data_IF_426188476774
#
_entry.id   IF_426188476774
#
_cell.length_a   1.000
_cell.length_b   1.000
_cell.length_c   1.000
_cell.angle_alpha   90.00
_cell.angle_beta   90.00
_cell.angle_gamma   90.00
#
_symmetry.space_group_name_H-M   'P 1'
#
loop_
_entity.id
_entity.type
_entity.pdbx_description
1 polymer ?
#
# COMPACT_ATOMS: atom_id res chain seq x y z
N UNK A 1 77.50 -79.09 38.45
CA UNK A 1 75.58 -79.43 37.83
C UNK A 1 75.08 -80.67 38.41
N UNK A 2 73.91 -80.02 38.59
CA UNK A 2 72.52 -81.21 39.16
C UNK A 2 71.39 -80.91 38.31
N UNK A 3 71.30 -82.35 38.01
CA UNK A 3 70.07 -82.64 37.04
C UNK A 3 69.21 -83.55 37.32
N UNK A 4 67.82 -83.17 37.76
CA UNK A 4 66.49 -83.62 38.59
C UNK A 4 65.63 -83.89 37.51
N UNK A 5 65.24 -86.08 36.94
CA UNK A 5 64.27 -86.05 36.61
C UNK A 5 62.87 -86.31 38.09
N UNK A 6 61.71 -85.64 37.38
CA UNK A 6 61.12 -85.99 38.79
C UNK A 6 59.63 -86.33 37.68
N UNK A 7 58.49 -86.82 37.99
CA UNK A 7 56.97 -87.40 37.43
C UNK A 7 56.54 -85.70 38.29
N UNK A 8 55.76 -84.94 36.91
CA UNK A 8 54.90 -83.92 37.19
C UNK A 8 53.83 -84.40 37.37
N UNK A 9 53.33 -84.91 36.78
CA UNK A 9 52.00 -85.54 36.88
C UNK A 9 51.54 -86.01 38.53
N UNK A 10 52.58 -86.03 39.45
CA UNK A 10 52.42 -86.65 40.59
C UNK A 10 51.71 -88.01 40.96
N UNK A 11 52.10 -88.96 40.04
CA UNK A 11 51.58 -90.43 39.84
C UNK A 11 52.28 -91.53 40.94
N UNK A 12 53.71 -90.87 40.96
CA UNK A 12 54.99 -91.46 41.59
C UNK A 12 55.56 -90.09 42.38
N UNK A 13 55.01 -89.77 43.65
CA UNK A 13 56.06 -88.61 44.28
C UNK A 13 57.48 -88.80 44.48
N UNK A 14 57.82 -89.98 44.37
CA UNK A 14 58.76 -90.71 44.85
C UNK A 14 59.95 -91.38 43.53
N UNK A 15 59.63 -91.05 42.57
CA UNK A 15 60.01 -91.22 41.44
C UNK A 15 61.15 -89.91 41.69
N UNK A 16 62.32 -89.86 41.74
CA UNK A 16 63.43 -89.52 41.60
C UNK A 16 64.94 -89.84 40.92
N UNK A 17 64.79 -89.47 39.90
CA UNK A 17 66.97 -89.63 39.29
C UNK A 17 67.29 -88.33 39.36
N UNK A 18 68.49 -88.87 40.09
CA UNK A 18 69.83 -87.65 39.99
C UNK A 18 70.74 -87.91 39.21
N UNK A 19 71.45 -86.94 38.17
CA UNK A 19 72.25 -86.67 37.91
C UNK A 19 72.98 -85.35 38.42
N UNK A 20 74.35 -85.72 39.21
CA UNK A 20 75.23 -84.49 39.20
C UNK A 20 76.66 -84.84 39.27
N UNK A 21 77.28 -83.92 38.18
CA UNK A 21 78.84 -83.83 37.70
C UNK A 21 79.45 -82.57 38.35
N UNK A 22 80.91 -82.50 38.66
CA UNK A 22 81.35 -81.94 39.27
C UNK A 22 82.25 -81.04 37.81
N UNK A 23 83.04 -80.24 38.19
CA UNK A 23 83.73 -79.91 36.11
C UNK A 23 85.16 -80.62 36.35
N UNK A 24 85.40 -81.46 37.43
CA UNK A 24 86.89 -82.12 37.01
C UNK A 24 86.02 -83.60 36.82
N UNK A 25 85.18 -83.95 36.95
CA UNK A 25 84.14 -85.17 36.53
C UNK A 25 83.76 -85.00 35.23
N UNK A 26 83.22 -83.71 35.08
CA UNK A 26 82.93 -83.43 33.61
C UNK A 26 83.85 -83.37 32.16
N UNK A 27 85.36 -83.38 32.55
CA UNK A 27 86.51 -83.38 31.63
C UNK A 27 86.50 -84.88 31.05
N UNK A 28 86.41 -86.18 32.05
CA UNK A 28 85.88 -87.44 31.74
C UNK A 28 84.80 -87.91 30.75
N UNK A 29 83.42 -86.94 31.18
CA UNK A 29 82.78 -87.43 30.50
C UNK A 29 83.08 -87.07 29.04
N UNK A 30 83.33 -85.37 28.78
CA UNK A 30 83.44 -84.57 27.56
C UNK A 30 84.29 -86.01 26.90
N UNK A 31 85.19 -86.27 26.91
CA UNK A 31 86.24 -87.23 26.35
C UNK A 31 85.84 -88.66 26.25
N UNK A 32 84.58 -89.01 27.01
CA UNK A 32 83.70 -90.44 27.19
C UNK A 32 82.95 -90.26 25.54
N UNK A 33 82.16 -89.42 25.61
CA UNK A 33 81.07 -88.75 24.81
C UNK A 33 81.82 -87.85 23.74
N UNK A 34 82.44 -87.41 23.61
CA UNK A 34 83.45 -86.42 22.13
C UNK A 34 82.76 -84.99 22.42
N UNK A 35 82.37 -85.04 23.64
CA UNK A 35 81.39 -83.51 23.64
C UNK A 35 82.39 -82.21 23.18
N UNK A 36 81.91 -81.21 22.48
CA UNK A 36 82.48 -80.25 22.25
C UNK A 36 82.45 -78.80 22.52
N UNK A 37 81.28 -79.30 23.99
CA UNK A 37 81.42 -78.04 24.58
C UNK A 37 82.06 -78.10 25.89
N UNK A 38 82.30 -77.05 26.63
CA UNK A 38 82.77 -76.31 28.06
C UNK A 38 81.66 -76.77 29.23
N UNK A 39 82.32 -76.92 30.60
CA UNK A 39 81.39 -77.22 31.59
C UNK A 39 80.83 -75.98 32.06
N UNK A 40 80.93 -74.75 31.56
CA UNK A 40 79.94 -73.71 31.51
C UNK A 40 78.80 -73.54 30.81
N UNK A 41 79.57 -74.07 29.18
CA UNK A 41 78.08 -73.61 28.24
C UNK A 41 77.10 -75.15 27.88
N UNK A 42 77.46 -76.64 28.62
CA UNK A 42 76.98 -77.64 28.91
C UNK A 42 74.92 -77.63 28.90
N UNK A 43 74.93 -77.20 30.26
CA UNK A 43 73.85 -76.77 30.65
C UNK A 43 72.43 -75.97 29.31
N UNK A 44 73.38 -75.35 28.89
CA UNK A 44 72.39 -74.04 27.97
C UNK A 44 72.15 -75.48 26.68
N UNK A 45 73.46 -76.25 26.22
CA UNK A 45 73.09 -77.24 25.25
C UNK A 45 72.27 -78.79 25.67
N UNK A 46 72.05 -78.97 27.17
CA UNK A 46 71.26 -79.69 27.10
C UNK A 46 69.37 -79.50 26.89
N UNK A 47 69.41 -77.94 27.56
CA UNK A 47 68.34 -77.34 27.84
C UNK A 47 68.00 -77.31 26.38
N UNK A 48 68.64 -76.89 25.03
CA UNK A 48 67.87 -77.04 24.05
C UNK A 48 67.74 -78.60 23.45
N UNK A 49 68.44 -79.22 23.53
CA UNK A 49 68.72 -80.58 23.26
C UNK A 49 66.95 -80.84 24.08
N UNK A 50 66.82 -81.36 25.37
CA UNK A 50 65.49 -81.08 25.88
C UNK A 50 64.53 -80.29 25.00
N UNK A 51 64.56 -78.82 24.62
CA UNK A 51 63.55 -78.30 23.97
C UNK A 51 63.75 -78.92 22.52
N UNK A 52 64.43 -79.41 22.12
CA UNK A 52 64.02 -80.11 20.63
C UNK A 52 63.08 -81.57 21.34
N UNK A 53 63.10 -82.46 22.25
CA UNK A 53 62.42 -83.20 22.51
C UNK A 53 61.33 -83.17 23.12
N UNK A 54 60.88 -82.01 23.42
CA UNK A 54 59.69 -81.07 23.82
C UNK A 54 58.68 -80.79 22.66
N UNK A 55 59.08 -80.36 21.80
CA UNK A 55 58.84 -79.83 20.10
C UNK A 55 58.71 -81.31 19.70
N UNK A 56 59.08 -82.33 19.51
CA UNK A 56 58.69 -83.01 18.51
C UNK A 56 57.81 -84.35 19.72
N UNK A 57 57.75 -84.42 20.85
CA UNK A 57 56.73 -85.00 21.61
C UNK A 57 55.18 -84.27 21.40
N UNK A 58 55.34 -83.06 21.03
CA UNK A 58 54.30 -82.21 20.91
C UNK A 58 53.38 -82.17 19.12
N UNK A 59 54.51 -82.82 18.31
CA UNK A 59 54.26 -83.00 17.20
C UNK A 59 53.57 -84.11 17.17
N UNK A 60 54.24 -85.07 17.44
CA UNK A 60 53.68 -86.62 17.83
C UNK A 60 52.37 -86.91 17.97
N UNK A 61 52.20 -86.16 19.43
CA UNK A 61 51.02 -86.05 19.96
C UNK A 61 49.67 -85.21 19.12
N UNK A 62 49.99 -84.43 17.97
CA UNK A 62 49.68 -83.89 17.62
C UNK A 62 49.12 -84.68 16.20
N UNK A 63 49.55 -85.47 15.83
CA UNK A 63 49.63 -86.29 15.16
C UNK A 63 49.01 -87.58 15.23
N UNK A 64 49.30 -88.27 16.19
CA UNK A 64 48.06 -89.54 17.02
C UNK A 64 47.07 -88.63 17.32
N UNK A 65 46.45 -87.13 17.43
CA UNK A 65 44.94 -87.07 17.67
C UNK A 65 44.46 -86.80 16.37
N UNK A 66 45.38 -86.38 15.18
CA UNK A 66 44.86 -86.33 14.20
C UNK A 66 44.59 -87.92 13.83
N UNK A 67 45.58 -88.78 13.41
CA UNK A 67 45.06 -90.11 13.16
C UNK A 67 43.71 -90.75 13.76
N UNK A 68 43.79 -90.44 15.37
CA UNK A 68 42.35 -91.00 15.94
C UNK A 68 40.89 -90.38 15.46
N UNK A 69 40.77 -88.95 15.10
CA UNK A 69 39.89 -88.50 13.96
C UNK A 69 39.97 -88.90 12.80
N UNK A 70 40.93 -89.08 12.07
CA UNK A 70 40.89 -89.81 11.42
C UNK A 70 40.01 -91.02 11.06
N UNK A 71 40.60 -92.18 11.84
CA UNK A 71 40.12 -93.38 12.29
C UNK A 71 39.00 -93.57 12.45
N UNK A 72 37.99 -92.79 13.56
CA UNK A 72 36.85 -92.69 13.92
C UNK A 72 36.07 -92.20 12.45
N UNK A 73 36.59 -91.46 11.73
CA UNK A 73 35.60 -90.57 10.29
C UNK A 73 35.74 -91.75 9.52
N UNK A 74 36.19 -92.70 9.41
CA UNK A 74 36.75 -93.55 7.92
C UNK A 74 35.39 -94.46 7.88
N UNK A 75 34.00 -94.55 8.62
CA UNK A 75 32.98 -95.31 8.49
C UNK A 75 31.76 -94.50 7.84
N UNK A 76 31.83 -92.83 7.64
CA UNK A 76 30.60 -92.09 7.12
C UNK A 76 31.71 -91.37 5.45
N UNK A 77 31.34 -91.84 4.02
CA UNK A 77 30.86 -90.98 3.41
C UNK A 77 32.23 -90.29 2.44
N UNK A 78 31.85 -89.77 1.16
CA UNK A 78 33.43 -90.28 0.42
C UNK A 78 33.64 -88.78 0.37
N UNK A 79 35.33 -89.07 0.25
CA UNK A 79 36.02 -88.28 -0.70
C UNK A 79 36.32 -86.44 -1.66
N UNK A 80 36.10 -85.76 -0.49
CA UNK A 80 36.65 -84.34 -1.04
C UNK A 80 38.39 -83.86 -0.86
N UNK A 81 38.91 -83.78 -1.76
CA UNK A 81 40.47 -83.80 -1.70
C UNK A 81 39.99 -81.82 -1.95
N UNK A 82 41.05 -81.91 -0.45
CA UNK A 82 41.27 -81.10 -0.07
C UNK A 82 43.28 -80.64 0.04
N UNK A 83 43.30 -80.06 -0.86
CA UNK A 83 44.77 -80.00 -0.92
C UNK A 83 44.96 -78.71 -0.17
N UNK A 84 46.13 -79.00 0.65
CA UNK A 84 46.81 -78.91 1.92
C UNK A 84 47.29 -77.21 1.64
N UNK A 85 47.15 -76.12 2.16
CA UNK A 85 47.16 -74.33 1.97
C UNK A 85 48.86 -74.29 2.57
N UNK A 86 49.18 -74.36 1.47
CA UNK A 86 50.70 -73.93 2.29
C UNK A 86 50.77 -72.46 2.73
N UNK A 87 51.04 -72.20 3.88
CA UNK A 87 51.47 -70.83 4.34
C UNK A 87 52.50 -70.15 4.03
N UNK A 88 52.07 -69.01 2.92
CA UNK A 88 53.06 -67.97 2.21
C UNK A 88 53.59 -66.79 3.70
N UNK A 89 54.63 -67.15 4.37
CA UNK A 89 55.59 -66.69 5.23
C UNK A 89 56.72 -66.07 4.75
N UNK A 90 57.48 -65.66 4.15
CA UNK A 90 58.57 -65.40 3.86
C UNK A 90 59.58 -64.77 5.05
N UNK A 91 60.40 -65.87 5.14
CA UNK A 91 61.93 -65.73 5.79
C UNK A 91 62.85 -66.83 5.05
N UNK A 92 63.83 -65.84 4.22
CA UNK A 92 64.57 -66.39 2.74
C UNK A 92 65.86 -67.14 3.99
N UNK A 93 66.32 -68.29 3.24
CA UNK A 93 67.64 -68.88 4.05
C UNK A 93 67.57 -70.03 4.59
N UNK A 94 67.76 -71.01 3.02
CA UNK A 94 68.05 -72.60 2.99
C UNK A 94 67.19 -73.20 3.91
N UNK A 95 65.64 -73.57 3.51
CA UNK A 95 64.85 -74.77 3.33
C UNK A 95 65.53 -75.83 2.88
N UNK A 96 66.07 -76.33 3.59
CA UNK A 96 66.40 -77.92 3.65
C UNK A 96 65.31 -78.30 3.93
N UNK A 97 64.29 -79.19 3.45
CA UNK A 97 63.47 -79.83 4.50
C UNK A 97 63.91 -81.25 4.39
N UNK A 98 65.17 -80.91 5.91
CA UNK A 98 65.43 -82.29 6.29
C UNK A 98 64.56 -82.80 6.83
N UNK A 99 64.20 -83.91 6.37
CA UNK A 99 63.77 -85.40 7.65
C UNK A 99 65.16 -85.34 8.51
N UNK A 100 64.78 -84.09 9.43
CA UNK A 100 65.96 -84.26 10.90
C UNK A 100 64.85 -85.06 12.03
N UNK A 101 65.88 -86.16 12.63
CA UNK A 101 65.36 -87.11 13.03
C UNK A 101 64.51 -86.51 13.95
N UNK A 102 63.58 -87.07 14.50
CA UNK A 102 62.96 -86.98 16.11
C UNK A 102 63.50 -86.99 17.27
N UNK A 103 63.69 -86.40 18.05
CA UNK A 103 64.65 -86.24 18.96
C UNK A 103 63.58 -87.01 20.09
N UNK A 104 64.11 -88.03 21.03
CA UNK A 104 63.54 -88.75 21.91
C UNK A 104 64.43 -88.74 22.89
N UNK A 105 63.88 -88.25 24.50
CA UNK A 105 64.21 -88.51 25.79
C UNK A 105 64.18 -89.63 26.19
N UNK A 106 65.26 -90.96 26.63
CA UNK A 106 64.91 -92.02 26.73
C UNK A 106 65.53 -92.50 28.16
N UNK A 107 65.15 -92.57 29.35
CA UNK A 107 65.34 -92.46 31.04
C UNK A 107 65.13 -94.38 31.01
N UNK A 108 65.95 -95.22 31.21
CA UNK A 108 65.55 -96.60 31.29
C UNK A 108 66.50 -96.71 32.82
N UNK A 109 65.19 -97.16 33.65
CA UNK A 109 65.42 -97.18 35.08
C UNK A 109 66.12 -97.92 35.48
N UNK A 110 66.56 -98.96 35.01
CA UNK A 110 67.68 -100.51 35.35
C UNK A 110 68.28 -101.01 34.20
N UNK A 111 69.51 -101.12 33.61
CA UNK A 111 70.60 -101.92 32.76
C UNK A 111 70.67 -103.58 33.04
N UNK A 112 71.06 -103.90 32.62
CA UNK A 112 71.74 -104.97 33.24
C UNK A 112 72.61 -105.17 34.04
N UNK A 113 73.10 -104.27 34.54
CA UNK A 113 74.52 -103.98 36.10
C UNK A 113 73.64 -103.14 36.67
N UNK A 114 72.23 -102.76 36.64
CA UNK A 114 71.62 -102.38 37.48
C UNK A 114 71.81 -100.40 37.82
N UNK A 115 72.14 -100.19 36.23
CA UNK A 115 72.52 -98.57 36.01
C UNK A 115 71.55 -97.65 35.69
N UNK A 116 71.50 -96.61 35.91
CA UNK A 116 70.38 -96.18 35.31
C UNK A 116 70.51 -95.12 34.38
N UNK A 117 70.18 -95.07 33.20
CA UNK A 117 70.38 -94.09 31.99
C UNK A 117 69.90 -93.49 30.89
N UNK A 118 69.99 -92.16 31.30
CA UNK A 118 69.21 -90.95 30.31
C UNK A 118 69.86 -90.36 29.20
N UNK A 119 69.33 -91.19 27.55
CA UNK A 119 69.64 -90.65 26.57
C UNK A 119 68.68 -89.92 25.57
N UNK A 120 69.33 -88.88 25.03
CA UNK A 120 68.54 -88.00 23.95
C UNK A 120 69.11 -88.96 22.76
N UNK A 121 68.06 -89.43 22.12
CA UNK A 121 68.60 -89.81 20.61
C UNK A 121 67.52 -89.04 19.39
N UNK A 122 68.18 -89.45 18.46
CA UNK A 122 67.71 -88.62 17.43
C UNK A 122 67.12 -89.91 16.31
N UNK A 123 66.11 -90.42 15.78
CA UNK A 123 65.94 -91.27 15.35
C UNK A 123 65.51 -90.62 14.05
N UNK A 124 66.26 -91.06 12.73
CA UNK A 124 66.14 -90.71 11.66
C UNK A 124 65.74 -92.08 10.67
N UNK A 125 64.93 -92.16 10.12
CA UNK A 125 64.35 -93.03 9.10
C UNK A 125 65.30 -94.92 8.95
N UNK A 126 66.86 -94.16 8.79
CA UNK A 126 67.47 -95.36 8.45
C UNK A 126 68.37 -95.73 9.47
N UNK A 127 68.40 -94.66 10.75
CA UNK A 127 69.20 -95.38 11.90
C UNK A 127 68.88 -94.31 13.44
N UNK A 128 69.05 -94.94 14.14
CA UNK A 128 69.11 -94.18 15.87
C UNK A 128 70.51 -93.78 16.27
N UNK A 129 70.63 -92.11 16.50
CA UNK A 129 72.13 -91.82 16.80
C UNK A 129 72.04 -91.11 18.47
N UNK A 130 72.56 -91.46 19.43
CA UNK A 130 72.70 -91.01 20.30
C UNK A 130 73.54 -89.73 20.56
N UNK A 131 72.75 -88.58 21.00
CA UNK A 131 73.75 -87.31 21.18
C UNK A 131 74.17 -86.99 22.46
N UNK A 132 73.55 -87.72 23.52
CA UNK A 132 74.10 -87.73 24.92
C UNK A 132 73.25 -88.68 25.62
N UNK A 133 74.22 -89.28 26.63
CA UNK A 133 73.89 -90.22 27.42
C UNK A 133 74.84 -90.09 28.75
N UNK A 134 74.08 -89.88 29.69
CA UNK A 134 74.29 -89.55 31.41
C UNK A 134 73.38 -90.84 32.26
N UNK A 135 74.66 -91.13 33.14
CA UNK A 135 74.32 -91.71 34.02
C UNK A 135 73.60 -91.23 35.44
N UNK A 136 72.34 -91.52 35.50
CA UNK A 136 71.18 -91.37 36.61
C UNK A 136 71.11 -92.61 37.52
N UNK A 137 70.73 -91.59 38.53
CA UNK A 137 70.99 -93.15 39.80
C UNK A 137 69.86 -92.66 40.90
N UNK A 138 68.60 -93.64 41.37
CA UNK A 138 67.47 -93.93 42.08
C UNK A 138 67.76 -93.02 43.05
N UNK A 139 67.24 -92.07 43.39
CA UNK A 139 67.34 -90.68 44.46
C UNK A 139 67.21 -91.88 45.87
N UNK A 140 68.35 -91.66 47.06
CA UNK A 140 68.22 -92.64 48.61
C UNK A 140 67.03 -91.53 48.90
N UNK A 141 66.58 -92.25 49.58
CA UNK A 141 65.63 -91.75 51.22
C UNK A 141 65.88 -90.27 51.34
N UNK A 142 67.12 -89.49 51.38
CA UNK A 142 67.60 -88.25 52.06
C UNK A 142 67.25 -87.37 50.69
N UNK A 143 67.80 -87.94 49.58
CA UNK A 143 67.59 -87.17 48.22
C UNK A 143 65.84 -87.14 48.28
N UNK A 144 65.27 -88.07 48.28
CA UNK A 144 63.64 -87.89 47.91
C UNK A 144 62.86 -86.99 49.09
N UNK A 145 63.33 -87.13 50.06
CA UNK A 145 62.75 -86.37 51.45
C UNK A 145 63.11 -84.76 51.30
N UNK A 146 64.53 -84.63 50.73
CA UNK A 146 64.60 -83.08 50.57
C UNK A 146 64.34 -82.95 49.25
N UNK A 147 64.11 -83.51 48.60
CA UNK A 147 63.47 -83.12 47.19
C UNK A 147 61.63 -82.24 47.66
N UNK A 148 61.39 -83.91 48.37
CA UNK A 148 59.73 -83.80 48.86
C UNK A 148 59.45 -82.29 49.63
N UNK A 149 60.42 -81.44 50.38
CA UNK A 149 60.11 -80.87 51.44
C UNK A 149 60.67 -79.64 50.66
N UNK A 150 60.99 -79.60 49.67
CA UNK A 150 61.52 -78.14 49.17
C UNK A 150 60.74 -77.71 48.01
N UNK A 151 60.17 -78.94 47.34
CA UNK A 151 58.28 -78.79 46.97
C UNK A 151 57.50 -78.62 47.38
N UNK A 152 57.52 -79.16 48.69
CA UNK A 152 55.85 -78.68 49.45
C UNK A 152 56.46 -77.40 50.07
N UNK A 153 57.86 -76.57 50.56
CA UNK A 153 57.92 -75.03 50.85
C UNK A 153 57.34 -74.20 49.44
N UNK A 154 57.49 -74.63 48.19
CA UNK A 154 57.75 -73.80 47.40
C UNK A 154 56.23 -73.71 46.76
N UNK A 155 55.41 -74.86 46.67
CA UNK A 155 54.20 -74.80 46.16
C UNK A 155 53.38 -74.15 47.46
N UNK A 156 53.74 -74.63 48.77
CA UNK A 156 52.91 -73.65 50.05
C UNK A 156 53.30 -72.03 49.65
N UNK A 157 54.40 -71.53 49.33
CA UNK A 157 54.55 -70.47 49.20
C UNK A 157 54.05 -69.52 48.61
N UNK A 158 54.06 -70.42 47.30
CA UNK A 158 53.34 -69.70 46.11
C UNK A 158 51.62 -69.97 46.29
N UNK A 159 51.14 -71.12 46.85
CA UNK A 159 49.27 -70.33 47.23
C UNK A 159 49.07 -69.67 48.72
N UNK A 160 50.54 -68.85 49.61
CA UNK A 160 50.40 -68.22 50.35
C UNK A 160 49.84 -67.03 49.07
N UNK A 161 50.87 -66.55 48.62
CA UNK A 161 51.19 -65.70 47.57
C UNK A 161 50.01 -65.19 47.06
N UNK A 162 49.25 -66.55 46.08
CA UNK A 162 48.31 -65.99 45.58
C UNK A 162 47.03 -65.41 46.56
N UNK A 163 46.62 -66.54 47.47
CA UNK A 163 45.95 -66.49 48.08
C UNK A 163 45.87 -64.91 49.02
N UNK A 164 46.76 -64.53 49.59
CA UNK A 164 47.22 -63.16 50.03
C UNK A 164 46.76 -61.92 49.23
N UNK A 165 46.96 -62.17 47.30
CA UNK A 165 46.94 -61.68 46.11
C UNK A 165 45.33 -61.64 46.23
N UNK A 166 44.82 -62.65 46.06
CA UNK A 166 43.39 -62.73 45.78
C UNK A 166 42.65 -62.06 46.68
N UNK A 167 42.66 -62.10 48.17
CA UNK A 167 42.56 -61.45 49.38
C UNK A 167 41.86 -60.14 48.97
N UNK A 168 43.16 -59.53 48.54
CA UNK A 168 43.19 -58.03 48.69
C UNK A 168 42.57 -57.26 47.40
N UNK A 169 42.72 -58.13 46.43
CA UNK A 169 42.19 -57.82 45.25
C UNK A 169 40.50 -57.87 45.41
N UNK A 170 40.39 -58.76 46.15
CA UNK A 170 38.68 -59.29 46.29
C UNK A 170 38.25 -57.68 46.93
N UNK A 171 38.97 -57.22 48.23
CA UNK A 171 38.75 -55.97 49.12
C UNK A 171 38.81 -54.89 48.32
N UNK A 172 39.82 -54.85 47.14
CA UNK A 172 39.57 -53.64 46.62
C UNK A 172 38.12 -53.92 45.36
N UNK A 173 38.09 -54.74 44.76
CA UNK A 173 36.73 -54.93 44.08
C UNK A 173 35.68 -54.27 45.05
N UNK A 174 35.80 -54.67 46.41
CA UNK A 174 34.62 -54.26 46.97
C UNK A 174 34.66 -52.89 47.59
N UNK A 175 35.42 -52.27 47.94
CA UNK A 175 35.54 -51.21 47.64
C UNK A 175 35.23 -50.19 46.62
N UNK A 176 35.74 -50.36 45.39
CA UNK A 176 35.67 -49.79 44.35
C UNK A 176 33.54 -50.03 44.40
N UNK A 177 33.28 -51.52 44.37
CA UNK A 177 31.97 -51.32 43.90
C UNK A 177 30.73 -50.37 45.20
N UNK A 178 31.44 -50.26 45.85
CA UNK A 178 30.57 -49.30 46.87
C UNK A 178 30.79 -47.60 46.52
N UNK A 179 31.67 -47.58 46.45
CA UNK A 179 31.77 -46.30 45.99
C UNK A 179 31.73 -45.72 44.20
N UNK A 180 31.11 -46.83 43.49
CA UNK A 180 30.53 -46.81 42.66
C UNK A 180 28.80 -46.63 42.42
N UNK A 181 28.53 -47.55 43.37
CA UNK A 181 26.48 -47.62 44.15
C UNK A 181 26.65 -46.12 44.69
N UNK A 182 27.83 -45.50 45.13
CA UNK A 182 27.32 -44.25 46.14
C UNK A 182 27.34 -43.07 44.75
N UNK A 183 28.77 -43.05 43.86
CA UNK A 183 28.16 -42.10 42.58
C UNK A 183 27.29 -42.43 41.90
N UNK A 184 26.34 -43.87 41.51
CA UNK A 184 24.96 -44.15 40.85
C UNK A 184 24.17 -43.28 41.55
N UNK A 185 24.25 -43.22 42.79
CA UNK A 185 22.82 -42.69 43.55
C UNK A 185 23.01 -41.62 43.70
N UNK A 186 24.54 -40.46 43.40
CA UNK A 186 24.58 -39.10 43.72
C UNK A 186 24.38 -38.76 42.46
N UNK A 187 24.76 -39.77 41.29
CA UNK A 187 24.12 -39.11 39.77
C UNK A 187 22.45 -39.37 39.69
N UNK A 188 21.99 -40.01 40.11
CA UNK A 188 20.21 -40.14 40.34
C UNK A 188 19.89 -38.76 40.95
N UNK A 189 20.10 -38.53 41.96
CA UNK A 189 19.81 -37.47 42.72
C UNK A 189 19.57 -36.42 41.87
N UNK A 190 20.93 -36.07 41.59
CA UNK A 190 21.16 -34.62 40.89
C UNK A 190 20.50 -34.59 39.73
N UNK A 191 20.22 -35.92 38.71
CA UNK A 191 19.47 -35.73 37.66
C UNK A 191 17.89 -35.90 37.32
N UNK A 192 17.44 -35.45 39.27
CA UNK A 192 16.08 -35.80 39.30
C UNK A 192 15.99 -34.14 40.07
N UNK A 193 16.75 -33.75 40.88
CA UNK A 193 16.84 -32.63 40.67
C UNK A 193 17.31 -31.47 39.67
N UNK A 194 17.83 -31.97 38.76
CA UNK A 194 17.87 -31.00 37.44
C UNK A 194 16.88 -31.11 36.76
N UNK A 195 15.88 -32.04 36.99
CA UNK A 195 14.78 -32.38 35.91
C UNK A 195 13.42 -32.05 36.44
N UNK A 196 13.60 -31.64 37.89
CA UNK A 196 12.69 -30.95 38.68
C UNK A 196 13.06 -29.26 38.01
N UNK A 197 14.62 -28.85 38.70
CA UNK A 197 14.30 -27.01 38.43
C UNK A 197 14.13 -26.86 36.85
N UNK A 198 14.41 -27.61 35.84
CA UNK A 198 14.43 -27.47 34.01
C UNK A 198 12.44 -27.22 34.28
N UNK A 199 11.71 -28.31 34.53
CA UNK A 199 10.45 -28.74 34.67
C UNK A 199 9.88 -27.15 35.49
N UNK A 200 10.00 -26.57 36.59
CA UNK A 200 9.77 -25.40 37.32
C UNK A 200 10.09 -24.47 36.33
N UNK A 201 11.56 -23.90 35.74
CA UNK A 201 11.63 -23.05 34.82
C UNK A 201 11.16 -23.11 33.70
N UNK A 202 10.55 -24.11 32.55
CA UNK A 202 10.27 -24.68 31.80
C UNK A 202 7.95 -24.15 32.20
N UNK A 203 7.68 -24.53 33.15
CA UNK A 203 6.29 -23.76 33.74
C UNK A 203 6.68 -22.05 33.55
N UNK A 204 7.33 -21.74 34.24
CA UNK A 204 7.44 -20.32 34.81
C UNK A 204 7.87 -19.32 33.38
N UNK A 205 8.67 -20.03 32.32
CA UNK A 205 8.69 -19.30 31.56
C UNK A 205 7.67 -19.62 30.13
N UNK A 206 6.77 -20.44 30.40
CA UNK A 206 5.41 -20.69 29.80
C UNK A 206 4.18 -19.95 30.15
N UNK A 207 4.27 -19.56 31.73
CA UNK A 207 3.27 -18.59 32.20
C UNK A 207 3.62 -17.32 31.92
N UNK A 208 4.93 -16.60 31.71
CA UNK A 208 5.50 -15.26 31.84
C UNK A 208 5.06 -15.68 30.21
N UNK A 209 5.29 -16.07 29.18
CA UNK A 209 4.89 -15.86 28.14
C UNK A 209 3.31 -15.74 27.66
N UNK A 210 2.83 -16.67 28.52
CA UNK A 210 1.38 -16.43 28.25
C UNK A 210 0.73 -14.94 28.58
N UNK A 211 1.21 -14.87 30.16
CA UNK A 211 1.05 -13.37 30.53
C UNK A 211 1.62 -11.83 29.49
N UNK A 212 2.75 -12.48 29.23
CA UNK A 212 2.93 -11.10 28.06
C UNK A 212 1.93 -11.54 26.87
N UNK A 213 1.69 -12.47 25.87
CA UNK A 213 0.51 -12.67 24.92
C UNK A 213 -1.18 -11.85 25.55
N UNK A 214 -1.35 -12.16 26.75
CA UNK A 214 -2.58 -11.51 27.18
C UNK A 214 -2.01 -9.98 27.47
N UNK A 215 -1.66 -9.52 28.15
CA UNK A 215 -0.99 -8.01 28.48
C UNK A 215 -0.91 -6.81 27.07
N UNK A 216 -0.47 -7.51 26.22
CA UNK A 216 0.32 -7.75 24.74
C UNK A 216 -1.32 -7.35 23.75
N UNK A 217 -2.23 -8.37 23.72
CA UNK A 217 -3.44 -8.38 23.15
C UNK A 217 -4.50 -7.22 23.96
N UNK A 218 -4.50 -7.37 24.87
CA UNK A 218 -5.38 -6.40 25.55
C UNK A 218 -4.60 -4.59 25.52
N UNK A 219 -3.49 -5.11 25.66
CA UNK A 219 -3.00 -3.60 25.14
C UNK A 219 -3.21 -3.06 23.28
N UNK A 220 -3.28 -4.29 22.71
CA UNK A 220 -3.92 -3.83 21.00
C UNK A 220 -5.45 -3.57 20.77
N UNK A 221 -5.99 -4.38 21.75
CA UNK A 221 -7.34 -4.21 22.27
C UNK A 221 -7.53 -2.64 22.34
N UNK A 222 -7.41 -2.48 23.39
CA UNK A 222 -7.50 -1.21 24.05
C UNK A 222 -7.53 0.05 22.71
N UNK A 223 -6.41 -0.23 22.31
CA UNK A 223 -5.74 0.72 21.15
C UNK A 223 -7.05 0.84 19.70
N UNK A 224 -7.25 -0.52 19.25
CA UNK A 224 -8.08 -0.74 18.43
C UNK A 224 -9.30 0.32 19.22
N UNK A 225 -9.63 0.01 19.86
CA UNK A 225 -10.99 0.32 20.58
C UNK A 225 -11.02 1.90 20.67
N UNK A 226 -9.71 2.51 21.03
CA UNK A 226 -9.83 4.27 20.86
C UNK A 226 -9.60 4.65 19.29
N UNK A 227 -8.86 3.78 18.44
CA UNK A 227 -9.04 4.60 17.17
C UNK A 227 -10.63 4.25 16.58
N UNK A 228 -11.61 3.54 17.02
CA UNK A 228 -12.78 3.18 16.79
C UNK A 228 -13.69 4.47 17.19
N UNK A 229 -13.54 4.35 18.79
CA UNK A 229 -13.76 5.40 18.89
C UNK A 229 -14.06 7.40 18.37
N UNK A 230 -12.31 7.45 17.88
CA UNK A 230 -11.73 8.42 17.08
C UNK A 230 -12.69 8.40 16.14
N UNK A 231 -12.91 7.04 14.95
CA UNK A 231 -13.67 6.96 13.49
C UNK A 231 -15.15 7.40 14.02
N UNK A 232 -15.42 6.96 14.80
CA UNK A 232 -16.76 7.34 14.88
C UNK A 232 -17.69 8.79 15.47
N UNK A 233 -16.49 9.33 16.26
CA UNK A 233 -16.62 10.62 16.66
C UNK A 233 -16.09 11.35 15.66
N UNK A 234 -15.40 11.43 14.78
CA UNK A 234 -14.93 11.76 13.58
C UNK A 234 -16.13 11.85 12.39
N UNK A 235 -16.67 10.60 12.46
CA UNK A 235 -17.93 10.23 11.26
C UNK A 235 -19.21 11.49 11.92
N UNK A 236 -19.68 10.82 12.86
CA UNK A 236 -20.63 12.02 13.58
C UNK A 236 -20.53 13.50 13.36
N UNK A 237 -19.28 13.88 13.56
CA UNK A 237 -18.68 15.63 13.46
C UNK A 237 -19.34 16.14 11.59
N UNK A 238 -18.31 15.09 10.93
CA UNK A 238 -18.59 15.08 9.45
C UNK A 238 -20.04 15.31 9.09
N UNK A 239 -21.24 13.91 9.43
CA UNK A 239 -22.31 13.89 9.09
C UNK A 239 -23.22 15.04 9.92
N UNK A 240 -22.81 15.73 11.07
CA UNK A 240 -23.28 17.18 11.71
C UNK A 240 -23.63 18.09 10.83
N UNK A 241 -22.11 17.89 10.41
CA UNK A 241 -21.25 19.16 9.40
C UNK A 241 -21.73 19.45 7.83
N UNK A 242 -22.36 17.97 7.38
CA UNK A 242 -23.02 17.87 6.31
C UNK A 242 -24.26 18.30 6.22
N UNK A 243 -24.74 17.54 7.24
CA UNK A 243 -26.47 18.06 7.56
C UNK A 243 -26.73 19.67 7.64
N UNK A 244 -26.14 20.48 8.17
CA UNK A 244 -25.84 21.94 8.47
C UNK A 244 -25.45 22.57 7.27
N UNK A 245 -24.90 21.94 6.10
CA UNK A 245 -24.12 22.53 4.93
C UNK A 245 -25.49 22.18 4.14
N UNK A 246 -26.03 20.84 4.08
CA UNK A 246 -27.66 20.52 3.22
C UNK A 246 -28.31 21.69 4.19
N UNK A 247 -28.74 22.00 5.17
CA UNK A 247 -29.61 23.01 4.97
C UNK A 247 -29.87 24.05 5.05
N UNK A 248 -28.48 24.74 5.03
CA UNK A 248 -28.34 26.61 4.52
C UNK A 248 -28.09 26.14 3.06
N UNK A 249 -27.59 24.92 1.91
CA UNK A 249 -27.72 25.34 0.82
C UNK A 249 -29.66 25.31 0.33
N UNK A 250 -30.28 23.98 0.91
CA UNK A 250 -31.99 24.06 0.69
C UNK A 250 -32.59 25.56 0.78
N UNK A 251 -31.96 26.19 2.23
CA UNK A 251 -32.43 27.65 2.45
C UNK A 251 -31.93 28.96 1.48
N UNK A 252 -30.74 28.68 1.14
CA UNK A 252 -30.30 29.70 0.07
C UNK A 252 -30.75 29.16 -1.10
N UNK A 253 -31.40 28.65 -1.70
CA UNK A 253 -32.14 28.13 -3.26
C UNK A 253 -33.18 28.36 -2.88
N UNK A 254 -34.15 28.18 -1.89
CA UNK A 254 -35.49 28.28 -1.53
C UNK A 254 -35.47 30.24 -1.93
N UNK A 255 -34.20 30.73 -1.04
CA UNK A 255 -34.01 32.08 -1.00
C UNK A 255 -33.67 32.84 -2.87
N UNK A 256 -33.31 31.92 -3.53
CA UNK A 256 -33.25 32.75 -4.81
C UNK A 256 -34.57 31.92 -5.67
N UNK A 257 -34.83 31.22 -5.04
CA UNK A 257 -36.55 30.96 -5.67
C UNK A 257 -37.53 31.99 -5.38
N UNK A 258 -37.56 32.40 -3.86
CA UNK A 258 -38.26 33.58 -3.92
C UNK A 258 -37.76 35.27 -4.50
N UNK A 259 -36.65 35.44 -4.26
CA UNK A 259 -36.06 36.53 -5.06
C UNK A 259 -36.41 36.60 -6.95
N UNK A 260 -36.48 35.07 -7.63
CA UNK A 260 -36.14 34.77 -9.08
C UNK A 260 -37.99 35.08 -8.87
N UNK A 261 -38.70 34.98 -8.10
CA UNK A 261 -40.34 35.27 -8.21
C UNK A 261 -40.44 36.84 -7.95
N UNK A 262 -40.08 37.64 -7.39
CA UNK A 262 -40.10 38.95 -7.07
C UNK A 262 -39.21 39.31 -8.24
N UNK A 263 -38.35 39.60 -8.69
CA UNK A 263 -37.55 39.90 -10.01
C UNK A 263 -38.87 39.62 -11.38
N UNK A 264 -39.31 38.31 -11.10
CA UNK A 264 -40.27 38.34 -12.18
C UNK A 264 -41.79 39.13 -12.06
N UNK A 265 -42.38 39.52 -10.66
CA UNK A 265 -43.32 40.66 -10.44
C UNK A 265 -42.65 41.95 -10.68
N UNK A 266 -41.20 42.10 -10.41
CA UNK A 266 -40.93 43.54 -10.63
C UNK A 266 -41.01 44.04 -12.12
N UNK A 267 -40.07 43.06 -12.85
CA UNK A 267 -39.63 42.97 -14.20
C UNK A 267 -41.85 42.86 -15.02
N UNK A 268 -42.33 42.38 -14.76
CA UNK A 268 -43.75 42.46 -15.24
C UNK A 268 -44.29 44.00 -15.12
N UNK A 269 -44.26 44.45 -13.41
CA UNK A 269 -44.40 45.85 -13.30
C UNK A 269 -44.28 47.06 -13.90
N UNK A 270 -42.64 46.60 -14.59
CA UNK A 270 -41.97 47.12 -14.93
C UNK A 270 -42.68 47.54 -16.55
N UNK A 271 -42.62 46.47 -17.13
CA UNK A 271 -42.74 46.43 -18.43
C UNK A 271 -44.60 47.19 -18.58
N UNK A 272 -45.18 47.02 -17.64
CA UNK A 272 -47.13 47.17 -17.28
C UNK A 272 -46.40 49.08 -17.42
N UNK A 273 -45.92 49.78 -16.49
CA UNK A 273 -45.64 50.81 -16.32
C UNK A 273 -45.15 51.50 -17.32
N UNK A 274 -44.08 50.70 -18.11
CA UNK A 274 -43.39 51.42 -19.65
C UNK A 274 -44.56 51.28 -20.65
N UNK A 275 -45.33 50.28 -20.72
CA UNK A 275 -46.48 50.58 -21.39
C UNK A 275 -47.52 51.72 -21.31
N UNK A 276 -47.75 51.93 -20.12
CA UNK A 276 -48.65 52.62 -19.65
C UNK A 276 -47.88 54.09 -19.76
N UNK A 277 -46.75 54.11 -19.71
CA UNK A 277 -46.04 55.28 -19.89
C UNK A 277 -45.95 56.04 -21.24
N UNK A 278 -45.86 54.95 -22.30
CA UNK A 278 -45.71 54.95 -23.93
C UNK A 278 -47.26 55.55 -24.36
N UNK A 279 -48.13 55.23 -23.85
CA UNK A 279 -49.39 55.52 -24.03
C UNK A 279 -49.88 56.38 -23.49
N UNK A 280 -49.48 56.81 -22.69
CA UNK A 280 -49.94 58.70 -22.07
C UNK A 280 -48.76 59.43 -22.68
N UNK A 281 -47.82 59.49 -23.21
CA UNK A 281 -46.72 59.86 -24.10
C UNK A 281 -47.31 60.05 -25.39
N UNK A 282 -47.88 58.93 -25.94
CA UNK A 282 -48.98 59.02 -27.31
C UNK A 282 -49.82 59.79 -27.17
N UNK A 283 -50.28 59.77 -26.22
CA UNK A 283 -52.07 60.32 -26.42
C UNK A 283 -51.45 61.87 -25.79
N UNK A 284 -50.20 62.26 -25.15
CA UNK A 284 -49.89 63.69 -24.53
C UNK A 284 -49.53 64.37 -26.16
N UNK A 285 -48.76 63.55 -26.97
CA UNK A 285 -48.23 64.28 -28.17
C UNK A 285 -49.43 64.43 -29.06
N UNK A 286 -50.10 63.66 -29.63
CA UNK A 286 -51.47 63.75 -30.08
C UNK A 286 -52.04 65.04 -29.31
N UNK A 287 -52.66 64.93 -28.41
CA UNK A 287 -52.74 66.59 -28.04
C UNK A 287 -52.26 67.85 -28.07
N UNK A 288 -51.05 67.14 -27.79
CA UNK A 288 -49.76 69.08 -28.16
C UNK A 288 -50.16 68.79 -29.73
N UNK A 289 -49.91 67.85 -30.58
CA UNK A 289 -50.32 68.35 -31.73
C UNK A 289 -51.66 68.93 -32.19
N UNK A 290 -52.63 68.94 -31.65
CA UNK A 290 -54.50 68.94 -31.95
C UNK A 290 -54.03 70.54 -31.13
N UNK A 291 -53.26 70.51 -30.27
CA UNK A 291 -53.03 72.27 -29.39
C UNK A 291 -52.40 73.24 -31.00
N UNK A 292 -51.38 72.64 -31.11
CA UNK A 292 -50.37 73.53 -32.26
C UNK A 292 -51.37 73.35 -33.46
N UNK A 293 -52.08 72.70 -33.72
CA UNK A 293 -52.91 73.23 -35.06
C UNK A 293 -54.56 73.76 -34.87
N UNK A 294 -54.72 73.80 -33.71
CA UNK A 294 -56.06 74.76 -33.05
C UNK A 294 -55.08 76.48 -33.01
N UNK A 295 -53.98 75.89 -32.27
CA UNK A 295 -53.13 77.64 -32.35
C UNK A 295 -52.79 78.15 -33.96
N UNK A 296 -52.33 77.07 -34.93
CA UNK A 296 -52.44 77.59 -36.19
C UNK A 296 -53.71 78.26 -36.63
N UNK A 297 -54.80 77.38 -36.94
CA UNK A 297 -55.89 78.05 -37.29
C UNK A 297 -56.57 79.30 -36.38
N UNK A 298 -56.28 79.31 -35.26
CA UNK A 298 -56.08 80.43 -34.70
C UNK A 298 -55.80 81.93 -35.13
N UNK A 299 -54.69 81.43 -35.62
CA UNK A 299 -53.49 82.65 -35.37
C UNK A 299 -54.23 82.58 -37.71
N UNK A 300 -54.25 81.85 -38.40
CA UNK A 300 -54.99 82.02 -39.71
C UNK A 300 -56.37 82.72 -39.51
N UNK A 301 -57.20 82.72 -38.35
CA UNK A 301 -58.60 83.13 -38.40
C UNK A 301 -58.31 84.74 -37.92
N UNK A 302 -57.28 85.06 -37.20
CA UNK A 302 -56.69 86.20 -36.46
C UNK A 302 -56.55 86.52 -37.90
N UNK A 303 -55.67 86.39 -38.88
CA UNK A 303 -55.03 86.59 -39.90
C UNK A 303 -56.40 87.34 -41.04
N UNK A 304 -57.48 86.16 -41.05
CA UNK A 304 -58.74 86.57 -41.69
C UNK A 304 -59.35 87.59 -41.10
N UNK A 305 -59.84 88.10 -39.93
CA UNK A 305 -60.19 88.99 -38.97
C UNK A 305 -59.72 89.92 -39.11
N UNK A 306 -58.39 90.22 -39.55
CA UNK A 306 -57.58 91.56 -39.86
C UNK A 306 -57.47 91.83 -41.23
N UNK A 307 -57.35 90.63 -42.14
CA UNK A 307 -57.80 91.10 -43.59
C UNK A 307 -58.93 91.78 -43.95
N UNK A 308 -60.11 90.95 -43.02
CA UNK A 308 -61.88 91.71 -43.34
C UNK A 308 -61.56 92.92 -42.50
N UNK A 309 -61.21 93.30 -41.32
CA UNK A 309 -61.24 94.55 -40.82
C UNK A 309 -60.13 95.87 -41.91
N UNK A 310 -59.37 95.39 -42.28
CA UNK A 310 -58.52 96.12 -43.32
C UNK A 310 -59.44 96.62 -44.38
N UNK A 311 -60.40 95.35 -45.22
CA UNK A 311 -61.37 95.52 -46.42
C UNK A 311 -62.64 96.34 -45.84
N UNK A 312 -63.03 96.41 -44.48
CA UNK A 312 -63.89 97.18 -44.00
C UNK A 312 -63.60 98.61 -44.06
N UNK A 313 -62.41 98.74 -43.59
CA UNK A 313 -61.67 100.27 -43.23
C UNK A 313 -61.49 100.82 -44.67
N UNK A 314 -61.19 99.78 -45.52
CA UNK A 314 -60.95 100.25 -46.56
C UNK A 314 -62.22 100.79 -47.75
N UNK A 315 -63.02 100.05 -47.87
CA UNK A 315 -64.78 100.58 -47.90
C UNK A 315 -65.00 101.12 -47.08
N UNK A 316 -65.01 101.69 -46.04
CA UNK A 316 -65.36 102.67 -45.12
C UNK A 316 -64.76 103.92 -45.61
N UNK A 317 -63.55 103.92 -45.76
CA UNK A 317 -62.55 105.42 -46.03
C UNK A 317 -63.43 105.80 -47.63
N UNK A 318 -63.75 104.24 -48.43
CA UNK A 318 -64.20 104.88 -50.08
C UNK A 318 -65.86 105.51 -49.89
N UNK A 319 -66.69 104.90 -48.66
CA UNK A 319 -68.07 105.43 -48.30
C UNK A 319 -67.72 106.64 -47.81
N UNK A 320 -66.89 107.15 -47.03
CA UNK A 320 -67.07 108.43 -46.69
C UNK A 320 -66.40 109.39 -47.61
N UNK A 321 -65.81 108.62 -48.55
CA UNK A 321 -65.36 109.72 -50.18
C UNK A 321 -66.27 109.76 -50.83
N UNK A 322 -67.18 109.02 -50.98
CA UNK A 322 -68.26 108.95 -51.64
C UNK A 322 -69.30 110.06 -51.30
N UNK A 323 -69.65 109.98 -49.79
CA UNK A 323 -70.24 110.40 -48.87
C UNK A 323 -70.48 112.14 -49.00
N UNK A 324 -69.02 112.43 -49.13
CA UNK A 324 -68.38 113.84 -49.30
C UNK A 324 -68.37 114.45 -50.68
N UNK A 325 -68.27 113.40 -51.63
CA UNK A 325 -68.38 113.79 -52.79
C UNK A 325 -70.12 113.94 -53.16
N UNK A 326 -71.24 113.79 -52.65
CA UNK A 326 -72.39 113.97 -52.33
C UNK A 326 -72.62 115.23 -52.00
N UNK A 327 -72.10 115.51 -50.73
CA UNK A 327 -72.21 116.77 -50.18
C UNK A 327 -71.63 117.59 -50.90
N UNK A 328 -70.57 117.83 -52.06
CA UNK A 328 -70.19 118.28 -52.49
C UNK A 328 -70.88 118.81 -53.72
N UNK A 329 -71.53 117.85 -54.38
CA UNK A 329 -72.37 118.04 -55.53
C UNK A 329 -74.28 118.87 -54.80
N UNK A 330 -74.39 118.20 -53.61
CA UNK A 330 -75.20 118.98 -52.53
C UNK A 330 -75.17 120.21 -52.68
N UNK A 331 -73.68 121.18 -52.43
CA UNK A 331 -73.61 122.38 -52.32
C UNK A 331 -73.84 123.03 -53.62
N UNK A 332 -73.26 122.56 -54.88
CA UNK A 332 -73.36 122.97 -56.06
C UNK A 332 -74.66 122.73 -56.66
N UNK A 333 -75.94 122.13 -56.25
CA UNK A 333 -77.19 122.26 -56.61
C UNK A 333 -77.33 123.53 -55.76
N UNK A 334 -77.18 123.59 -54.75
CA UNK A 334 -78.05 124.77 -54.07
C UNK A 334 -77.49 126.36 -54.64
N UNK A 335 -76.09 126.54 -54.48
CA UNK A 335 -75.76 127.54 -55.10
C UNK A 335 -76.15 127.46 -56.80
N UNK A 336 -76.61 126.84 -57.22
CA UNK A 336 -77.45 126.81 -58.57
C UNK A 336 -78.66 127.09 -58.32
N UNK A 337 -79.36 126.87 -57.45
CA UNK A 337 -80.86 127.41 -57.44
C UNK A 337 -81.22 128.58 -56.79
N UNK A 338 -79.71 129.40 -55.83
CA UNK A 338 -80.08 130.44 -56.09
C UNK A 338 -79.47 131.50 -56.88
N UNK A 339 -79.01 131.16 -57.81
CA UNK A 339 -78.73 132.30 -59.18
C UNK A 339 -79.94 131.97 -59.68
N UNK A 340 -80.81 130.96 -59.96
CA UNK A 340 -81.99 131.17 -60.57
C UNK A 340 -83.41 132.05 -60.23
N UNK A 341 -83.08 131.59 -59.33
CA UNK A 341 -84.45 132.70 -58.63
C UNK A 341 -83.75 134.27 -58.27
N UNK A 342 -82.27 134.61 -58.43
CA UNK A 342 -81.93 136.36 -58.50
C UNK A 342 -82.16 136.48 -60.65
N UNK A 343 -82.22 135.34 -61.04
CA UNK A 343 -83.04 136.03 -62.37
C UNK A 343 -84.07 136.34 -62.65
N UNK A 344 -85.12 135.21 -62.17
CA UNK A 344 -86.59 135.45 -62.08
C UNK A 344 -87.13 137.13 -61.25
N UNK A 345 -86.85 137.48 -60.17
CA UNK A 345 -86.77 138.55 -59.71
C UNK A 345 -86.57 139.76 -60.18
N UNK A 346 -85.47 139.91 -61.64
CA UNK A 346 -84.96 140.56 -62.31
C UNK A 346 -86.21 140.88 -63.33
N UNK A 347 -86.87 139.45 -64.15
CA UNK A 347 -87.69 139.59 -64.90
C UNK A 347 -89.23 140.56 -64.78
N UNK A 348 -89.01 140.16 -63.20
CA UNK A 348 -90.64 140.90 -62.83
C UNK A 348 -90.76 142.40 -63.22
N UNK A 349 -89.29 142.80 -62.55
CA UNK A 349 -89.21 144.66 -61.90
C UNK A 349 -89.02 144.84 -63.95
N UNK A 350 -89.23 144.36 -64.72
CA UNK A 350 -88.75 144.95 -66.09
C UNK A 350 -90.07 144.99 -66.85
N UNK A 351 -90.97 143.97 -66.48
CA UNK A 351 -92.35 143.94 -67.02
C UNK A 351 -93.29 144.86 -65.99
N UNK A 352 -93.52 145.44 -64.76
CA UNK A 352 -93.68 146.02 -64.16
C UNK A 352 -93.49 147.79 -64.90
N UNK A 353 -92.62 147.97 -65.24
CA UNK A 353 -92.05 149.41 -66.07
C UNK A 353 -92.85 149.44 -67.68
N UNK A 354 -92.91 148.37 -67.74
CA UNK A 354 -93.52 147.91 -69.42
C UNK A 354 -95.08 148.89 -69.09
N UNK A 355 -95.60 148.44 -68.30
CA UNK A 355 -96.77 148.25 -67.76
C UNK A 355 -97.37 149.76 -67.46
N UNK A 356 -96.55 150.60 -66.78
CA UNK A 356 -96.60 152.16 -66.45
C UNK A 356 -96.68 152.75 -68.04
N UNK A 357 -95.48 152.76 -68.68
CA UNK A 357 -95.51 153.16 -69.83
C UNK A 357 -96.63 152.86 -70.90
N UNK A 358 -97.70 151.85 -71.13
CA UNK A 358 -98.85 151.59 -71.46
C UNK A 358 -100.30 152.46 -71.02
N UNK A 359 -100.43 152.80 -69.36
CA UNK A 359 -101.02 152.93 -68.81
C UNK A 359 -101.08 155.28 -69.61
N UNK A 360 -99.67 155.60 -69.28
CA UNK A 360 -99.72 156.90 -69.82
C UNK A 360 -99.92 157.01 -70.88
N UNK A 361 -99.78 156.46 -72.04
CA UNK A 361 -99.70 156.04 -73.77
C UNK A 361 -101.67 156.29 -73.36
N UNK A 362 -102.90 155.71 -72.80
CA UNK A 362 -103.84 155.74 -72.65
C UNK A 362 -104.60 156.90 -72.78
N UNK A 363 -104.22 157.75 -71.46
CA UNK A 363 -104.46 159.21 -70.97
C UNK A 363 -104.29 160.08 -71.63
N UNK A 364 -102.85 159.96 -72.24
CA UNK A 364 -103.10 161.09 -73.70
C UNK A 364 -104.16 160.83 -74.99
N UNK A 365 -104.16 159.36 -75.22
CA UNK A 365 -105.45 159.13 -76.08
C UNK A 365 -106.60 159.46 -75.91
N UNK A 366 -107.30 159.64 -74.34
CA UNK A 366 -108.62 159.81 -74.14
C UNK A 366 -108.85 161.71 -73.78
N UNK A 367 -107.40 162.35 -73.58
CA UNK A 367 -107.86 163.45 -73.29
C UNK A 367 -107.61 164.36 -75.03
N UNK A 368 -107.78 163.47 -76.29
CA UNK A 368 -107.50 164.00 -78.23
C UNK A 368 -109.21 163.50 -78.05
N UNK A 369 -109.63 162.39 -77.83
CA UNK A 369 -111.08 161.90 -77.94
C UNK A 369 -112.07 162.48 -77.51
N UNK A 370 -112.06 163.69 -75.91
CA UNK A 370 -113.35 164.48 -75.54
C UNK A 370 -112.63 165.97 -76.20
N UNK A 371 -111.87 166.22 -77.16
CA UNK A 371 -111.88 167.26 -78.06
C UNK A 371 -112.59 166.99 -78.80
N UNK A 372 -112.95 165.94 -79.23
CA UNK A 372 -113.93 165.61 -80.82
C UNK A 372 -115.28 165.16 -80.49
N UNK A 373 -115.80 164.70 -79.56
CA UNK A 373 -117.28 165.18 -79.03
C UNK A 373 -118.24 165.87 -79.05
N UNK A 374 -117.90 166.70 -78.84
CA UNK A 374 -118.97 168.70 -78.68
C UNK A 374 -119.01 169.45 -79.52
N UNK A 375 -118.40 169.01 -80.62
CA UNK A 375 -118.40 170.19 -82.06
C UNK A 375 -119.35 170.02 -82.96
N UNK A 376 -119.86 168.72 -83.31
CA UNK A 376 -120.51 168.59 -84.42
C UNK A 376 -121.63 167.24 -83.85
N UNK A 377 -122.98 168.03 -83.48
CA UNK A 377 -124.33 167.74 -83.46
C UNK A 377 -125.50 169.06 -83.68
N UNK A 378 -125.67 169.56 -84.20
CA UNK A 378 -126.36 170.44 -84.42
C UNK A 378 -127.24 170.41 -85.88
N UNK A 379 -128.59 169.99 -85.92
CA UNK A 379 -129.48 169.59 -86.90
C UNK A 379 -129.13 168.41 -87.25
N UNK A 380 -130.39 167.58 -87.76
CA UNK A 380 -131.43 167.89 -88.08
C UNK A 380 -132.67 167.07 -87.31
N UNK A 381 -133.75 167.71 -87.62
CA UNK A 381 -134.91 167.29 -86.79
C UNK A 381 -136.22 168.71 -87.99
N UNK A 382 -137.02 168.78 -88.60
CA UNK A 382 -138.16 169.23 -89.38
C UNK A 382 -138.15 171.21 -88.66
N UNK A 383 -138.18 171.99 -89.76
CA UNK A 383 -139.05 171.99 -90.96
C UNK A 383 -140.58 172.15 -90.26
N UNK A 384 -140.88 173.20 -89.65
CA UNK A 384 -142.59 173.96 -90.56
C UNK A 384 -142.97 174.88 -90.02
N UNK A 385 -143.69 175.70 -90.78
CA UNK A 385 -144.07 177.01 -90.48
C UNK A 385 -143.42 178.66 -90.72
N UNK A 386 -143.71 179.35 -91.16
CA UNK A 386 -144.81 179.56 -91.84
C UNK A 386 -144.34 181.72 -92.24
N UNK A 387 -144.99 182.22 -93.63
CA UNK A 387 -145.56 183.37 -93.85
C UNK A 387 -144.85 184.89 -92.85
N UNK A 388 -144.08 185.72 -93.70
CA UNK A 388 -145.14 186.85 -93.62
C UNK A 388 -144.22 188.48 -92.99
N UNK A 389 -143.98 189.56 -93.65
CA UNK A 389 -145.41 190.22 -94.23
C UNK A 389 -145.45 190.35 -92.89
N UNK A 390 -145.38 191.57 -92.32
CA UNK A 390 -145.90 193.03 -91.63
C UNK A 390 -145.40 193.74 -90.69
N UNK A 391 -145.91 195.15 -90.78
CA UNK A 391 -145.81 196.02 -89.79
C UNK A 391 -144.99 195.59 -88.43
N UNK A 392 -143.71 196.68 -88.35
CA UNK A 392 -143.07 196.93 -87.23
C UNK A 392 -141.96 196.06 -86.49
#
# INVERSE_FOLDING_TARGET
MRVEITDDDGADPYFLYLWSVSEEQFHELKTQQRLLVDFATFPANLIELLQCCLKDSKKIAQEEEEEQVAESAEETAPAEKKVPSCCVGGCGGLMHVCDCGSYLAVLNTSDSNGQSVFSIVETNPFKQLTHLSLRFFPGDDAAIKAYLAARLAQVGASRRLLSASLKHTSEELRTTQKSEATLQQQLATLGYEAESTLSQEKMRFADELDDQRKTAAAALKEREDELNAKIDALVERYEKEIQVLKATAEASEAQVQDFSKQKYQHEMQIDHLRAQSQDLTQSRSALASEVDELRAQNKELDQKVFQQEKQINALQVHADALQKQLADKGDVISKTTEMLQATKLHNEEVDESLKMYRDNHARLQQKLELSISEINKVSWKWVHFKSEGLLS
#
